data_IF_719912288554
#
_entry.id   IF_719912288554
#
_cell.length_a   1.000
_cell.length_b   1.000
_cell.length_c   1.000
_cell.angle_alpha   90.00
_cell.angle_beta   90.00
_cell.angle_gamma   90.00
#
_symmetry.space_group_name_H-M   'P 1'
#
loop_
_entity.id
_entity.type
_entity.pdbx_description
1 polymer ?
#
# COMPACT_ATOMS: atom_id res chain seq x y z
N UNK A 1 -4.06 60.07 -27.20
CA UNK A 1 -4.87 59.46 -26.43
C UNK A 1 -5.84 58.84 -27.03
N UNK A 2 -5.91 57.39 -26.97
CA UNK A 2 -6.54 56.54 -27.66
C UNK A 2 -6.40 55.23 -26.37
N UNK A 3 -7.13 55.17 -25.21
CA UNK A 3 -7.94 53.93 -24.13
C UNK A 3 -9.13 53.17 -25.09
N UNK A 4 -8.68 52.06 -25.75
CA UNK A 4 -10.13 51.16 -25.30
C UNK A 4 -9.33 49.63 -25.19
N UNK A 5 -10.34 49.61 -23.96
CA UNK A 5 -10.54 47.87 -23.56
C UNK A 5 -9.95 46.78 -24.30
N UNK A 6 -8.81 45.97 -23.34
CA UNK A 6 -9.33 44.51 -23.33
C UNK A 6 -10.18 44.02 -22.09
N UNK A 7 -10.88 43.55 -22.80
CA UNK A 7 -12.26 42.82 -21.90
C UNK A 7 -11.20 41.89 -21.48
N UNK A 8 -11.29 41.17 -19.72
CA UNK A 8 -10.55 40.24 -19.26
C UNK A 8 -11.66 38.75 -20.28
N UNK A 9 -10.48 38.02 -20.72
CA UNK A 9 -11.31 36.64 -21.27
C UNK A 9 -12.36 36.23 -19.33
N UNK A 10 -13.53 35.59 -19.74
CA UNK A 10 -14.24 35.02 -18.43
C UNK A 10 -13.57 33.61 -19.26
N UNK A 11 -12.80 32.99 -17.88
CA UNK A 11 -12.90 31.87 -17.97
C UNK A 11 -14.00 30.98 -17.40
N UNK A 12 -13.98 30.24 -17.97
CA UNK A 12 -15.54 29.50 -17.57
C UNK A 12 -15.02 28.11 -16.45
N UNK A 13 -15.07 28.36 -15.46
CA UNK A 13 -14.98 27.40 -14.10
C UNK A 13 -15.80 26.55 -14.68
N UNK A 14 -16.13 25.37 -15.26
CA UNK A 14 -16.81 23.82 -15.14
C UNK A 14 -17.00 23.49 -13.54
N UNK A 15 -17.62 23.82 -12.98
CA UNK A 15 -17.97 23.34 -11.64
C UNK A 15 -18.68 22.02 -11.39
N UNK A 16 -18.18 21.12 -11.43
CA UNK A 16 -18.90 19.76 -11.86
C UNK A 16 -19.28 19.40 -10.18
N UNK A 17 -20.90 19.33 -10.70
CA UNK A 17 -21.61 19.21 -9.31
C UNK A 17 -21.46 17.87 -9.11
N UNK A 18 -21.07 17.66 -8.07
CA UNK A 18 -21.37 15.96 -7.24
C UNK A 18 -22.62 15.79 -7.19
N UNK A 19 -23.26 14.84 -7.37
CA UNK A 19 -24.55 14.15 -7.02
C UNK A 19 -25.04 14.33 -6.10
N UNK A 20 -25.69 14.28 -4.93
CA UNK A 20 -26.35 13.56 -4.26
C UNK A 20 -25.92 11.90 -4.08
N UNK A 21 -26.62 11.59 -5.43
CA UNK A 21 -25.66 10.41 -5.76
C UNK A 21 -24.58 9.74 -5.90
N UNK A 22 -23.75 10.54 -6.11
CA UNK A 22 -22.51 10.51 -6.15
C UNK A 22 -21.25 10.50 -5.25
N UNK A 23 -21.84 11.19 -4.13
CA UNK A 23 -21.52 11.36 -2.75
C UNK A 23 -21.83 10.53 -1.74
N UNK A 24 -23.22 9.44 -1.98
CA UNK A 24 -23.75 8.75 -1.17
C UNK A 24 -22.85 7.66 -1.91
N UNK A 25 -22.86 7.32 -2.79
CA UNK A 25 -21.66 6.42 -3.44
C UNK A 25 -20.11 6.30 -3.09
N UNK A 26 -19.47 7.29 -3.14
CA UNK A 26 -18.54 7.96 -2.16
C UNK A 26 -18.36 7.28 -1.15
N UNK A 27 -19.34 8.01 -0.15
CA UNK A 27 -19.13 7.71 1.59
C UNK A 27 -19.66 6.33 1.69
N UNK A 28 -20.20 5.43 0.77
CA UNK A 28 -20.61 3.52 1.12
C UNK A 28 -19.26 2.93 0.89
N UNK A 29 -18.42 3.63 -0.38
CA UNK A 29 -16.94 2.67 -0.71
C UNK A 29 -16.21 3.42 0.36
N UNK A 30 -15.95 4.37 0.90
CA UNK A 30 -15.41 5.08 1.99
C UNK A 30 -15.04 4.05 3.31
N UNK A 31 -16.41 3.95 3.47
CA UNK A 31 -17.17 2.89 4.51
C UNK A 31 -16.47 1.56 4.38
N UNK A 32 -17.22 1.21 3.33
CA UNK A 32 -16.53 -0.37 3.02
C UNK A 32 -15.02 -0.58 3.02
N UNK A 33 -14.26 0.21 2.58
CA UNK A 33 -12.91 0.39 2.40
C UNK A 33 -12.07 0.33 4.21
N UNK A 34 -12.76 1.25 5.13
CA UNK A 34 -12.41 1.48 6.51
C UNK A 34 -12.84 0.45 7.34
N UNK A 35 -14.32 -0.74 7.02
CA UNK A 35 -14.14 -1.75 7.52
C UNK A 35 -13.34 -3.04 6.96
N UNK A 36 -12.93 -2.89 6.12
CA UNK A 36 -11.78 -3.78 5.36
C UNK A 36 -10.65 -3.85 6.40
N UNK A 37 -10.28 -2.23 6.37
CA UNK A 37 -8.55 -2.02 7.04
C UNK A 37 -8.96 -2.17 8.56
N UNK A 38 -10.04 -1.96 9.01
CA UNK A 38 -10.37 -2.28 10.47
C UNK A 38 -9.94 -4.11 10.81
N UNK A 39 -10.92 -4.77 10.09
CA UNK A 39 -10.29 -6.54 10.05
C UNK A 39 -9.66 -6.76 9.85
N UNK A 40 -9.02 -6.42 8.40
CA UNK A 40 -7.22 -6.19 8.44
C UNK A 40 -6.33 -6.34 9.81
N UNK A 41 -6.26 -5.09 10.05
CA UNK A 41 -5.63 -4.47 11.37
C UNK A 41 -5.62 -5.39 12.29
N UNK A 42 -6.88 -6.54 12.87
CA UNK A 42 -7.29 -6.96 13.64
C UNK A 42 -6.88 -8.48 13.55
N UNK A 43 -6.77 -8.68 12.43
CA UNK A 43 -5.89 -10.48 12.04
C UNK A 43 -4.59 -9.95 12.10
N UNK A 44 -3.89 -8.73 12.12
CA UNK A 44 -2.96 -8.60 11.91
C UNK A 44 -2.62 -8.17 13.70
N UNK A 45 -3.11 -8.15 14.55
CA UNK A 45 -3.03 -8.11 15.95
C UNK A 45 -2.99 -9.27 16.16
N UNK A 46 -3.71 -10.35 15.82
CA UNK A 46 -4.10 -11.65 16.57
C UNK A 46 -3.09 -12.60 15.82
N UNK A 47 -2.13 -12.29 14.53
CA UNK A 47 -1.20 -13.15 14.45
C UNK A 47 -0.14 -12.23 15.05
N UNK A 48 0.37 -11.56 15.03
CA UNK A 48 1.97 -10.66 15.94
C UNK A 48 1.23 -11.48 17.07
N UNK A 49 0.06 -11.48 18.00
CA UNK A 49 -0.03 -12.13 19.70
C UNK A 49 0.24 -13.43 19.58
N UNK A 50 0.07 -14.45 18.80
CA UNK A 50 0.76 -15.76 18.55
C UNK A 50 1.89 -15.63 18.25
N UNK A 51 2.71 -14.77 17.33
CA UNK A 51 4.18 -14.43 17.35
C UNK A 51 4.92 -14.60 17.86
N UNK A 52 4.21 -13.34 19.14
CA UNK A 52 5.00 -13.21 20.46
C UNK A 52 5.15 -14.35 21.33
N UNK A 53 4.14 -14.97 21.33
CA UNK A 53 3.64 -16.09 22.66
C UNK A 53 4.32 -17.26 21.79
N UNK A 54 5.30 -17.45 20.54
CA UNK A 54 6.25 -18.05 20.01
C UNK A 54 5.71 -19.46 19.20
N UNK A 55 4.47 -19.15 18.58
CA UNK A 55 3.79 -19.67 17.39
C UNK A 55 4.40 -18.39 16.39
N UNK A 56 5.37 -19.31 15.15
CA UNK A 56 5.11 -18.63 13.63
C UNK A 56 4.44 -19.50 12.82
N UNK A 57 3.59 -18.58 12.50
CA UNK A 57 2.85 -19.06 11.68
C UNK A 57 3.24 -18.92 10.33
N UNK A 58 2.79 -20.04 9.57
CA UNK A 58 2.82 -20.09 7.99
C UNK A 58 1.93 -18.95 7.30
N UNK A 59 2.34 -17.97 7.10
CA UNK A 59 1.56 -16.88 6.27
C UNK A 59 1.59 -17.22 4.76
N UNK A 60 2.44 -17.92 4.06
CA UNK A 60 2.56 -18.46 2.58
C UNK A 60 2.24 -19.86 2.26
N UNK A 61 1.22 -20.13 1.93
CA UNK A 61 0.95 -21.35 1.65
C UNK A 61 1.17 -21.61 -0.35
N UNK A 62 2.80 -21.14 -0.36
CA UNK A 62 3.55 -21.10 -1.65
C UNK A 62 3.93 -22.62 -1.94
N UNK A 63 3.08 -23.88 -2.71
CA UNK A 63 3.99 -25.31 -2.68
C UNK A 63 4.90 -25.29 -3.23
N UNK A 64 5.65 -23.85 -3.99
CA UNK A 64 7.24 -23.65 -4.51
C UNK A 64 8.13 -22.88 -3.26
N UNK A 65 7.56 -23.05 -2.14
CA UNK A 65 8.75 -22.08 -1.19
C UNK A 65 8.66 -23.22 -0.21
N UNK A 66 10.06 -23.78 -0.14
CA UNK A 66 10.49 -24.84 1.08
C UNK A 66 9.72 -24.07 2.48
N UNK A 67 9.92 -24.97 3.32
CA UNK A 67 9.02 -24.86 4.64
C UNK A 67 10.11 -23.60 5.40
N UNK A 68 11.55 -23.38 5.18
CA UNK A 68 11.96 -23.02 5.31
C UNK A 68 12.25 -21.25 4.84
N UNK A 69 12.03 -21.19 3.61
CA UNK A 69 11.31 -20.01 2.72
C UNK A 69 10.43 -19.35 3.25
N UNK A 70 9.05 -20.34 3.40
CA UNK A 70 8.40 -20.13 3.79
C UNK A 70 7.93 -19.22 5.69
N UNK A 71 8.46 -19.39 6.31
CA UNK A 71 9.54 -19.19 7.70
C UNK A 71 9.76 -17.54 7.57
N UNK A 72 10.95 -17.46 6.69
CA UNK A 72 11.28 -16.39 6.40
C UNK A 72 10.69 -15.14 5.78
N UNK A 73 9.73 -15.51 4.63
CA UNK A 73 8.77 -14.64 4.32
C UNK A 73 7.62 -14.52 5.48
N UNK A 74 7.47 -15.23 6.15
CA UNK A 74 6.44 -15.39 7.46
C UNK A 74 6.94 -13.91 8.34
N UNK A 75 8.69 -14.20 8.56
CA UNK A 75 9.49 -13.37 9.37
C UNK A 75 9.07 -11.76 9.06
N UNK A 76 9.88 -11.73 7.55
CA UNK A 76 9.79 -10.20 7.07
C UNK A 76 8.29 -9.89 7.10
N UNK A 77 7.06 -10.62 6.81
CA UNK A 77 5.23 -10.33 6.68
C UNK A 77 4.97 -9.96 7.67
N UNK A 78 5.25 -10.32 8.95
CA UNK A 78 5.41 -10.01 10.62
C UNK A 78 6.03 -8.58 10.84
N UNK A 79 7.04 -8.33 10.41
CA UNK A 79 7.58 -7.08 10.88
C UNK A 79 6.85 -6.24 10.04
N UNK A 80 6.73 -6.26 8.56
CA UNK A 80 6.07 -5.62 8.21
C UNK A 80 4.52 -4.91 8.44
N UNK A 81 3.77 -6.07 9.54
CA UNK A 81 2.84 -5.69 10.17
C UNK A 81 2.72 -4.86 11.56
N UNK A 82 3.62 -5.19 11.68
CA UNK A 82 4.40 -4.39 13.11
C UNK A 82 4.43 -3.02 12.83
N UNK A 83 5.80 -2.32 11.68
CA UNK A 83 5.01 -1.46 11.08
C UNK A 83 3.78 -0.51 11.13
N UNK A 84 2.81 -1.44 10.19
CA UNK A 84 1.70 -0.91 10.07
C UNK A 84 0.83 -0.52 11.13
N UNK A 85 0.92 -1.42 12.33
CA UNK A 85 0.45 -1.32 13.64
C UNK A 85 1.05 -0.04 14.42
N UNK A 86 2.14 0.02 14.37
CA UNK A 86 2.71 0.89 15.50
C UNK A 86 2.02 2.62 14.97
N UNK A 87 1.81 2.61 13.69
CA UNK A 87 1.05 3.69 12.68
C UNK A 87 -0.64 4.15 13.76
N UNK A 88 -0.83 3.33 14.06
CA UNK A 88 -2.04 3.32 14.45
C UNK A 88 -2.70 3.81 15.83
N UNK A 89 -1.71 3.58 16.33
CA UNK A 89 -1.38 3.21 17.83
C UNK A 89 -1.19 4.89 18.31
N UNK A 90 -0.75 6.09 16.94
CA UNK A 90 -0.01 7.32 16.92
C UNK A 90 -1.08 8.25 16.67
N UNK A 91 -2.45 7.58 15.83
CA UNK A 91 -3.56 8.54 15.77
C UNK A 91 -3.82 9.13 14.08
N UNK A 92 -3.10 8.50 13.62
CA UNK A 92 -3.61 8.74 12.11
C UNK A 92 -4.94 8.64 11.72
N UNK A 93 -6.06 9.27 12.15
CA UNK A 93 -7.41 8.93 11.82
C UNK A 93 -7.14 10.12 10.77
N UNK A 94 -6.95 9.81 9.32
CA UNK A 94 -8.07 9.98 8.20
C UNK A 94 -6.54 10.88 7.20
N UNK A 95 -5.45 10.86 7.40
CA UNK A 95 -4.14 11.56 6.94
C UNK A 95 -3.55 10.59 6.40
N UNK A 96 -3.27 10.68 5.16
CA UNK A 96 -2.48 9.31 4.27
C UNK A 96 -1.21 8.82 5.00
N UNK A 97 -1.16 7.45 5.32
CA UNK A 97 -0.35 6.62 6.59
C UNK A 97 0.66 6.76 6.11
N UNK A 98 2.38 7.63 6.38
CA UNK A 98 3.52 6.98 5.82
C UNK A 98 4.00 6.22 6.70
N UNK A 99 3.32 5.20 6.91
CA UNK A 99 4.08 3.86 7.76
C UNK A 99 5.07 3.50 7.16
N UNK A 100 5.42 3.37 6.22
CA UNK A 100 6.63 2.43 5.22
C UNK A 100 7.68 3.73 4.59
N UNK A 101 7.10 4.51 4.76
CA UNK A 101 7.66 5.98 3.86
C UNK A 101 8.50 6.73 4.69
N UNK A 102 8.25 6.59 6.17
CA UNK A 102 8.32 7.73 7.08
C UNK A 102 9.61 7.16 7.46
N UNK A 103 11.15 8.15 8.01
CA UNK A 103 12.34 7.86 8.81
C UNK A 103 12.75 6.01 8.15
N UNK A 104 13.04 5.62 8.99
CA UNK A 104 14.17 4.19 9.16
C UNK A 104 12.74 3.28 8.92
N UNK A 105 11.35 3.44 8.70
CA UNK A 105 10.51 2.53 8.12
C UNK A 105 10.66 2.22 6.59
N UNK A 106 11.56 2.61 6.43
CA UNK A 106 11.61 2.82 4.45
C UNK A 106 12.53 1.82 4.29
N UNK A 107 13.52 1.72 5.15
CA UNK A 107 15.04 0.62 5.00
C UNK A 107 14.50 -0.71 5.17
N UNK A 108 13.45 -0.96 6.74
CA UNK A 108 12.74 -1.87 7.32
C UNK A 108 11.91 -2.53 6.10
N UNK A 109 10.70 -1.44 5.67
CA UNK A 109 10.28 -2.25 4.19
C UNK A 109 10.78 -2.48 3.33
N UNK A 110 11.97 -1.92 2.51
CA UNK A 110 12.65 -2.27 1.58
C UNK A 110 13.52 -3.57 1.49
N UNK A 111 13.83 -3.88 2.62
CA UNK A 111 14.76 -5.15 3.35
C UNK A 111 13.56 -6.34 3.56
N UNK A 112 12.27 -5.96 3.68
CA UNK A 112 11.43 -7.25 3.54
C UNK A 112 10.94 -7.07 2.43
N UNK A 113 11.10 -6.23 1.68
CA UNK A 113 10.43 -6.54 0.01
C UNK A 113 11.46 -6.97 -0.91
N UNK A 114 13.13 -6.78 -0.22
CA UNK A 114 14.15 -7.46 -0.96
C UNK A 114 13.63 -9.29 -0.85
N UNK A 115 13.80 -9.30 0.57
CA UNK A 115 13.80 -11.08 0.99
C UNK A 115 12.16 -11.73 0.49
N UNK A 116 11.31 -10.82 0.27
CA UNK A 116 10.33 -11.18 -0.47
C UNK A 116 10.29 -11.75 -1.97
N UNK A 117 10.83 -10.62 -2.47
CA UNK A 117 11.00 -10.33 -3.91
C UNK A 117 12.39 -11.45 -4.45
N UNK A 118 13.32 -12.18 -3.64
CA UNK A 118 14.47 -13.12 -3.50
C UNK A 118 13.82 -14.47 -3.41
N UNK A 119 12.58 -15.06 -2.78
CA UNK A 119 11.83 -16.25 -2.37
C UNK A 119 10.68 -16.66 -3.20
N UNK A 120 10.07 -15.26 -3.94
CA UNK A 120 8.79 -15.51 -4.60
C UNK A 120 8.75 -14.39 -6.06
N UNK A 121 9.32 -13.33 -5.88
CA UNK A 121 9.43 -12.74 -7.28
C UNK A 121 8.40 -11.94 -6.28
N UNK A 122 7.84 -10.57 -7.83
CA UNK A 122 6.63 -9.73 -7.88
C UNK A 122 5.56 -10.33 -7.42
N UNK A 123 5.19 -11.81 -8.00
CA UNK A 123 4.11 -12.49 -7.59
C UNK A 123 3.91 -12.99 -6.14
N UNK A 124 4.77 -12.89 -5.41
CA UNK A 124 4.51 -12.92 -3.78
C UNK A 124 4.79 -11.75 -3.27
N UNK A 125 5.54 -10.68 -3.71
CA UNK A 125 5.38 -9.14 -2.89
C UNK A 125 3.67 -8.55 -3.60
N UNK A 126 3.06 -8.79 -4.26
CA UNK A 126 2.29 -8.53 -5.21
C UNK A 126 0.86 -9.54 -3.72
N UNK A 127 1.01 -10.74 -3.74
CA UNK A 127 0.25 -11.21 -2.72
C UNK A 127 0.23 -11.13 -1.14
N UNK A 128 1.21 -10.81 -0.83
CA UNK A 128 1.58 -10.01 0.45
C UNK A 128 0.61 -8.57 0.53
N UNK A 129 0.99 -7.69 -0.10
CA UNK A 129 0.56 -6.10 -0.32
C UNK A 129 -0.65 -6.42 -0.49
N UNK A 130 -1.47 -7.00 -1.23
CA UNK A 130 -2.79 -7.15 -1.32
C UNK A 130 -3.60 -8.04 -0.09
N UNK A 131 -3.20 -9.33 0.10
CA UNK A 131 -3.87 -10.13 0.68
C UNK A 131 -3.84 -9.28 2.46
N UNK A 132 -2.19 -8.98 3.12
CA UNK A 132 -2.12 -9.65 4.20
C UNK A 132 -1.77 -7.95 4.98
N UNK A 133 -1.45 -7.07 4.17
CA UNK A 133 -1.19 -5.36 4.86
C UNK A 133 -2.59 -4.85 4.42
N UNK A 134 -2.51 -4.02 5.95
CA UNK A 134 -3.61 -3.12 5.44
C UNK A 134 -3.91 -2.07 4.64
N UNK A 135 -5.52 -2.33 3.95
CA UNK A 135 -5.43 -1.05 2.84
C UNK A 135 -4.77 0.06 2.70
N UNK A 136 -5.45 0.64 3.74
CA UNK A 136 -4.50 2.06 4.39
C UNK A 136 -3.34 2.16 3.94
N UNK A 137 -2.51 1.11 4.38
CA UNK A 137 -0.98 1.15 4.35
C UNK A 137 -0.17 0.78 2.74
N UNK A 138 -0.97 0.04 1.61
CA UNK A 138 -0.77 -0.85 0.81
C UNK A 138 0.06 0.11 0.02
N UNK A 139 -0.48 1.58 -0.63
CA UNK A 139 0.04 2.61 -1.76
C UNK A 139 1.27 2.72 -1.14
N UNK A 140 1.22 3.09 0.28
CA UNK A 140 2.59 3.52 1.12
C UNK A 140 3.68 2.61 0.85
N UNK A 141 3.21 1.25 1.06
CA UNK A 141 4.34 0.50 1.11
C UNK A 141 5.04 -0.25 -0.31
N UNK A 142 3.66 0.25 -1.42
CA UNK A 142 4.34 -0.02 -2.82
C UNK A 142 5.39 0.84 -3.17
N UNK A 143 4.92 2.41 -2.92
CA UNK A 143 6.14 3.47 -3.04
C UNK A 143 7.32 2.51 -2.23
N UNK A 144 7.41 2.72 -1.10
CA UNK A 144 8.60 1.75 -0.45
C UNK A 144 9.42 0.61 -1.11
N UNK A 145 8.89 0.29 -2.20
CA UNK A 145 9.03 -1.26 -3.12
C UNK A 145 9.33 -0.25 -4.39
N UNK A 146 8.93 0.83 -4.70
CA UNK A 146 9.55 1.01 -5.78
C UNK A 146 11.23 1.21 -6.61
N UNK A 147 11.58 0.04 -7.43
CA UNK A 147 12.70 -0.18 -7.78
C UNK A 147 13.33 -1.38 -7.48
N UNK A 148 12.42 -2.18 -5.99
CA UNK A 148 12.52 -3.72 -5.67
C UNK A 148 11.81 -4.39 -7.18
N UNK A 149 13.53 -4.92 -7.76
CA UNK A 149 13.53 -6.00 -9.16
C UNK A 149 13.49 -5.15 -10.48
N UNK A 150 14.41 -4.29 -10.32
CA UNK A 150 14.58 -3.42 -11.36
C UNK A 150 15.69 -3.95 -11.96
N UNK A 151 16.75 -4.85 -10.92
CA UNK A 151 17.71 -5.00 -11.52
C UNK A 151 18.00 -5.99 -13.17
N UNK A 152 16.74 -6.48 -13.38
CA UNK A 152 16.83 -7.09 -14.53
C UNK A 152 15.57 -7.11 -15.47
N UNK A 153 15.12 -5.96 -15.44
CA UNK A 153 14.33 -5.37 -16.27
C UNK A 153 14.14 -3.70 -16.79
N UNK A 154 15.05 -3.68 -17.98
CA UNK A 154 14.40 -2.32 -18.91
C UNK A 154 13.99 -3.01 -19.85
N UNK A 155 12.07 -2.96 -19.14
CA UNK A 155 11.33 -2.85 -19.83
C UNK A 155 10.08 -2.30 -19.03
N UNK A 156 9.81 -1.41 -18.21
CA UNK A 156 9.03 -0.58 -18.15
C UNK A 156 9.21 0.96 -19.03
N UNK A 157 9.43 0.89 -19.44
CA UNK A 157 9.34 2.26 -20.56
C UNK A 157 9.20 2.00 -22.04
N UNK A 158 8.11 1.64 -22.62
CA UNK A 158 8.23 1.41 -24.59
C UNK A 158 6.82 2.03 -24.37
N UNK A 159 6.23 3.00 -24.86
CA UNK A 159 5.38 3.54 -25.93
C UNK A 159 3.98 2.58 -25.98
N UNK A 160 2.91 3.49 -25.45
CA UNK A 160 1.78 3.32 -26.35
C UNK A 160 1.56 4.91 -26.85
N UNK A 161 2.34 5.27 -27.72
CA UNK A 161 2.16 6.44 -28.77
C UNK A 161 1.68 5.60 -29.78
N UNK A 162 0.16 5.34 -30.61
CA UNK A 162 0.05 5.18 -31.49
C UNK A 162 -0.15 6.30 -32.06
N UNK A 163 -0.26 5.75 -33.29
CA UNK A 163 -0.83 6.45 -34.85
C UNK A 163 -2.03 6.17 -34.93
#
# INVERSE_FOLDING_TARGET
>A
MSQSAHEPDAVSVETEVITDDDYQQSLAQQKHLAEQDRKAREQARQILQRYDQGFTPNLIQDIRLSAFDSLTASRAIMQLLRLSLAEDEYGAVGESRMTYTRGRNVAIAQQCGQILYQLGGLKLMEHVLTRLIPPFDQDNLNQAWQGLGTGASHYFDARHHLP
#
